data_IF_123232610056
#
_entry.id   IF_123232610056
#
_cell.length_a   1.000
_cell.length_b   1.000
_cell.length_c   1.000
_cell.angle_alpha   90.00
_cell.angle_beta   90.00
_cell.angle_gamma   90.00
#
_symmetry.space_group_name_H-M   'P 1'
#
loop_
_entity.id
_entity.type
_entity.pdbx_description
1 polymer ?
#
# COMPACT_ATOMS: atom_id res chain seq x y z
N UNK A 1 -2.43 7.12 -8.70
CA UNK A 1 -1.37 5.96 -8.67
C UNK A 1 -1.09 4.96 -7.47
N UNK A 2 -1.34 5.60 -6.20
CA UNK A 2 -1.03 4.93 -5.00
C UNK A 2 -1.72 3.48 -5.03
N UNK A 3 -3.15 4.33 -5.36
CA UNK A 3 -4.60 3.49 -5.45
C UNK A 3 -4.79 2.07 -6.02
N UNK A 4 -3.93 2.13 -7.17
CA UNK A 4 -3.63 1.08 -8.32
C UNK A 4 -2.19 0.11 -7.47
N UNK A 5 -1.66 0.48 -6.99
CA UNK A 5 -0.44 -0.41 -6.27
C UNK A 5 -0.90 -1.14 -5.23
N UNK A 6 -2.05 -0.30 -4.26
CA UNK A 6 -2.36 -0.87 -3.46
C UNK A 6 -3.10 -2.52 -3.51
N UNK A 7 -4.16 -1.50 -4.69
CA UNK A 7 -4.65 -2.86 -5.07
C UNK A 7 -4.14 -3.54 -6.06
N UNK A 8 -3.29 -3.48 -6.45
CA UNK A 8 -1.75 -4.57 -7.57
C UNK A 8 -1.78 -5.62 -6.63
N UNK A 9 -1.31 -4.78 -5.03
CA UNK A 9 -0.53 -5.47 -4.32
C UNK A 9 -1.50 -6.76 -3.67
N UNK A 10 -3.02 -5.92 -3.20
CA UNK A 10 -3.85 -6.85 -2.71
C UNK A 10 -4.12 -7.99 -4.08
N UNK A 11 -4.44 -7.79 -4.98
CA UNK A 11 -4.23 -8.66 -5.86
C UNK A 11 -3.62 -10.08 -5.89
N UNK A 12 -2.30 -9.15 -6.34
CA UNK A 12 -1.15 -10.42 -5.85
C UNK A 12 -1.07 -11.32 -4.73
N UNK A 13 -1.97 -11.33 -3.68
CA UNK A 13 -1.93 -11.94 -2.88
C UNK A 13 -3.51 -12.16 -2.70
N UNK A 14 -3.93 -12.61 -3.45
CA UNK A 14 -5.31 -13.49 -3.69
C UNK A 14 -6.29 -12.28 -3.33
N UNK A 15 -6.15 -11.49 -2.86
CA UNK A 15 -7.45 -10.50 -2.36
C UNK A 15 -7.64 -9.48 -4.07
N UNK A 16 -8.59 -10.20 -4.45
CA UNK A 16 -9.39 -9.52 -5.69
C UNK A 16 -10.59 -9.10 -5.72
N UNK A 17 -11.40 -9.07 -4.48
CA UNK A 17 -13.14 -8.59 -4.19
C UNK A 17 -13.32 -7.63 -3.24
N UNK A 18 -13.78 -7.04 -2.98
CA UNK A 18 -14.22 -5.49 -2.48
C UNK A 18 -13.86 -4.38 -3.08
N UNK A 19 -14.06 -3.17 -2.18
CA UNK A 19 -13.45 -2.13 -2.30
C UNK A 19 -12.26 -1.78 -1.72
N UNK A 20 -11.65 -0.32 -2.43
CA UNK A 20 -10.00 -0.52 -1.71
C UNK A 20 -9.89 -0.27 -0.27
N UNK A 21 -11.06 0.30 0.75
CA UNK A 21 -11.11 -0.14 2.19
C UNK A 21 -10.91 -1.31 2.51
N UNK A 22 -11.76 -2.46 2.03
CA UNK A 22 -12.03 -3.34 2.45
C UNK A 22 -10.68 -4.58 1.86
N UNK A 23 -9.97 -4.02 0.67
CA UNK A 23 -8.59 -4.67 0.86
C UNK A 23 -7.73 -4.26 1.60
N UNK A 24 -7.23 -3.15 2.01
CA UNK A 24 -6.30 -2.73 2.73
C UNK A 24 -6.29 -3.89 4.12
N UNK A 25 -8.35 -3.77 4.79
CA UNK A 25 -8.09 -4.30 5.59
C UNK A 25 -7.95 -5.21 5.85
N UNK A 26 -8.01 -6.03 4.40
CA UNK A 26 -7.63 -7.74 4.13
C UNK A 26 -6.53 -7.60 4.02
N UNK A 27 -5.43 -7.01 3.75
CA UNK A 27 -4.09 -7.00 3.60
C UNK A 27 -3.24 -6.64 5.44
N UNK A 28 -4.06 -6.46 5.95
CA UNK A 28 -3.62 -5.83 7.25
C UNK A 28 -4.23 -7.13 8.09
N UNK A 29 -5.23 -7.84 8.17
CA UNK A 29 -5.69 -8.83 8.98
C UNK A 29 -5.04 -10.09 8.48
N UNK A 30 -4.87 -10.59 7.01
CA UNK A 30 -3.78 -11.40 6.57
C UNK A 30 -2.45 -11.11 7.33
N UNK A 31 -2.21 -9.69 7.80
CA UNK A 31 -0.27 -10.13 8.08
C UNK A 31 0.28 -9.08 7.16
N UNK A 32 -0.13 -9.06 5.72
CA UNK A 32 0.65 -8.91 4.73
C UNK A 32 1.32 -7.17 5.01
N UNK A 33 0.34 -6.51 5.52
CA UNK A 33 0.98 -5.24 6.34
C UNK A 33 0.57 -5.19 7.61
N UNK A 34 1.40 -4.07 8.15
CA UNK A 34 1.30 -3.55 9.69
C UNK A 34 0.29 -2.84 9.91
N UNK A 35 -0.49 -2.55 10.74
CA UNK A 35 -1.74 -1.79 11.10
C UNK A 35 -1.72 -0.46 10.67
N UNK A 36 -0.05 0.12 11.21
CA UNK A 36 0.39 2.00 10.81
C UNK A 36 0.30 1.97 9.74
N UNK A 37 0.87 0.98 8.39
CA UNK A 37 0.73 1.53 7.05
C UNK A 37 -0.48 1.16 6.72
N UNK A 38 -1.52 0.58 7.03
CA UNK A 38 -2.95 0.11 6.85
C UNK A 38 -3.77 1.48 7.27
N UNK A 39 -3.80 2.18 8.26
CA UNK A 39 -4.38 3.37 8.77
C UNK A 39 -3.53 4.40 7.06
N UNK A 40 -2.17 4.86 7.27
CA UNK A 40 -1.92 5.43 6.38
C UNK A 40 -2.03 5.43 4.63
N UNK A 41 -2.40 4.02 5.10
CA UNK A 41 -2.87 3.58 3.06
C UNK A 41 -4.73 4.41 3.14
N UNK A 42 -5.31 4.60 4.37
CA UNK A 42 -6.37 4.64 4.10
C UNK A 42 -6.61 6.45 3.86
N UNK A 43 -4.98 7.05 4.80
CA UNK A 43 -5.77 8.61 4.49
C UNK A 43 -5.15 9.20 3.21
N UNK A 44 -3.85 8.33 2.54
CA UNK A 44 -3.96 8.29 0.93
C UNK A 44 -4.49 7.99 0.26
N UNK A 45 -5.72 7.15 0.32
CA UNK A 45 -6.87 7.01 -0.31
C UNK A 45 -8.00 7.89 -0.52
N UNK A 46 -7.96 9.14 0.87
CA UNK A 46 -8.83 10.01 0.76
C UNK A 46 -8.29 11.28 -0.15
N UNK A 47 -6.89 11.17 0.49
CA UNK A 47 -5.98 12.38 -0.89
C UNK A 47 -5.98 12.17 -2.07
N UNK A 48 -6.18 10.65 -2.66
CA UNK A 48 -5.87 10.50 -4.12
C UNK A 48 -7.95 10.48 -4.84
N UNK A 49 -8.58 10.67 -3.75
CA UNK A 49 -10.08 10.87 -3.70
C UNK A 49 -10.15 12.72 -4.50
N UNK A 50 -9.54 12.76 -3.72
CA UNK A 50 -10.12 14.44 -3.42
C UNK A 50 -9.21 15.12 -4.41
N UNK A 51 -8.14 14.39 -5.16
CA UNK A 51 -7.65 14.65 -6.31
C UNK A 51 -7.90 14.40 -7.34
N UNK A 52 -8.61 13.29 -7.36
CA UNK A 52 -9.77 13.04 -8.39
C UNK A 52 -10.88 13.30 -8.94
N UNK A 53 -11.15 14.32 -7.82
CA UNK A 53 -12.57 15.25 -7.52
C UNK A 53 -12.36 16.47 -8.01
N UNK A 54 -10.81 17.13 -8.41
CA UNK A 54 -10.69 18.54 -7.77
C UNK A 54 -11.18 19.78 -8.68
N UNK A 55 -11.74 20.75 -8.02
CA UNK A 55 -12.38 21.96 -8.21
C UNK A 55 -10.66 22.56 -8.38
N UNK A 56 -10.40 23.62 -9.42
CA UNK A 56 -9.25 23.75 -10.25
C UNK A 56 -8.19 24.89 -8.76
N UNK A 57 -8.55 24.71 -7.83
CA UNK A 57 -7.96 25.70 -6.56
C UNK A 57 -7.32 24.90 -5.23
N UNK A 58 -7.31 23.66 -5.14
CA UNK A 58 -6.76 22.42 -4.29
C UNK A 58 -6.28 21.06 -5.21
N UNK A 59 -4.73 21.96 -5.68
CA UNK A 59 -4.20 21.48 -5.95
C UNK A 59 -2.56 20.39 -5.26
N UNK A 60 -2.55 19.04 -5.21
CA UNK A 60 -1.55 18.69 -3.90
C UNK A 60 -0.03 19.39 -4.43
N UNK A 61 0.29 19.70 -3.30
CA UNK A 61 2.08 20.00 -3.15
C UNK A 61 2.86 18.95 -3.39
N UNK A 62 3.98 19.73 -3.16
CA UNK A 62 5.14 18.68 -3.63
C UNK A 62 5.30 17.62 -2.35
N UNK A 63 4.89 17.88 -1.01
CA UNK A 63 4.64 16.77 -0.05
C UNK A 63 3.68 15.71 0.13
N UNK A 64 2.03 16.13 -0.48
CA UNK A 64 1.34 15.41 -0.76
C UNK A 64 1.97 14.04 -1.83
N UNK A 65 2.67 14.60 -2.57
CA UNK A 65 2.91 13.80 -3.95
C UNK A 65 4.17 13.00 -3.22
N UNK A 66 4.98 13.37 -2.34
CA UNK A 66 6.00 12.65 -1.89
C UNK A 66 5.58 11.81 -0.78
N UNK A 67 4.71 12.20 0.01
CA UNK A 67 3.80 11.02 0.82
C UNK A 67 2.95 9.77 0.41
N UNK A 68 2.55 10.40 -0.90
CA UNK A 68 2.05 9.43 -2.23
C UNK A 68 2.91 8.14 -2.55
N UNK A 69 4.12 8.83 -2.64
CA UNK A 69 5.36 7.39 -3.39
C UNK A 69 6.12 6.70 -1.75
N UNK A 70 6.00 7.55 -0.97
CA UNK A 70 6.64 6.58 0.14
C UNK A 70 5.70 5.62 0.96
N UNK A 71 4.35 6.14 0.31
CA UNK A 71 3.27 5.03 0.93
C UNK A 71 3.33 3.56 0.04
N UNK A 72 3.53 4.43 -1.44
CA UNK A 72 3.67 3.12 -2.22
C UNK A 72 4.67 2.15 -2.09
N UNK A 73 5.97 2.65 -1.84
CA UNK A 73 7.48 2.11 -1.52
C UNK A 73 7.31 1.64 -0.38
N UNK A 74 6.86 1.37 1.13
CA UNK A 74 5.95 0.82 1.96
C UNK A 74 5.54 -0.36 1.98
N UNK A 75 4.18 -0.42 0.78
CA UNK A 75 3.69 -1.02 0.60
C UNK A 75 4.41 -2.55 -0.20
N UNK A 76 4.91 -1.78 -1.22
CA UNK A 76 6.24 -2.88 -1.68
C UNK A 76 7.03 -3.46 -1.31
N UNK A 77 7.53 -2.91 -0.27
CA UNK A 77 8.95 -3.64 0.92
C UNK A 77 7.94 -4.26 1.86
N UNK A 78 6.72 -4.03 2.49
CA UNK A 78 6.16 -5.16 3.46
C UNK A 78 5.48 -6.45 3.09
N UNK A 79 4.78 -5.88 1.56
CA UNK A 79 4.28 -7.06 0.68
C UNK A 79 5.32 -8.10 -0.05
N UNK A 80 6.41 -7.72 -0.43
CA UNK A 80 7.36 -8.56 -1.49
C UNK A 80 8.49 -7.87 -1.34
N UNK A 81 9.22 -7.68 -0.89
CA UNK A 81 10.68 -7.42 -0.44
C UNK A 81 10.96 -8.19 1.12
N UNK A 82 10.25 -7.29 1.93
CA UNK A 82 10.47 -7.83 2.97
C UNK A 82 10.80 -9.66 3.25
N UNK A 83 9.21 -9.90 2.52
CA UNK A 83 9.44 -11.69 2.89
C UNK A 83 10.50 -12.37 1.94
N UNK A 84 10.88 -11.39 0.76
CA UNK A 84 11.81 -12.40 -0.38
C UNK A 84 13.31 -12.60 1.08
N UNK A 85 13.38 -10.94 1.53
CA UNK A 85 14.99 -10.99 2.31
C UNK A 85 14.77 -12.02 3.26
N UNK A 86 13.43 -12.05 4.20
CA UNK A 86 13.57 -13.28 5.16
C UNK A 86 13.85 -14.56 4.53
N UNK A 87 13.20 -14.85 3.53
CA UNK A 87 12.99 -15.87 2.47
C UNK A 87 14.53 -16.36 2.15
N UNK A 88 15.21 -15.51 1.83
CA UNK A 88 16.70 -15.61 1.37
C UNK A 88 17.66 -15.90 2.46
N UNK A 89 17.16 -15.53 4.01
CA UNK A 89 17.85 -15.54 4.81
C UNK A 89 17.95 -17.40 5.60
N UNK A 90 16.60 -17.17 5.88
CA UNK A 90 15.87 -18.40 6.87
C UNK A 90 16.88 -19.59 5.39
N UNK A 91 16.76 -19.53 4.13
CA UNK A 91 17.51 -20.87 3.32
C UNK A 91 18.72 -20.85 3.74
N UNK A 92 19.39 -19.55 3.33
CA UNK A 92 21.14 -19.56 3.70
C UNK A 92 21.76 -20.29 5.09
N UNK A 93 20.47 -20.44 6.19
CA UNK A 93 20.77 -21.25 7.17
C UNK A 93 20.63 -22.32 7.21
N UNK A 94 20.16 -22.80 6.14
CA UNK A 94 19.54 -24.72 6.51
C UNK A 94 20.00 -25.20 5.38
N UNK A 95 20.94 -24.53 4.64
CA UNK A 95 22.03 -25.46 3.71
C UNK A 95 22.90 -24.89 4.25
#
# INVERSE_FOLDING_TARGET
>A
MARTVVEAAAKANGITSGNLVTKIDKMKDAGLIRAVLADAAHEVRHLGNDMAHGDLDDLPDSDDVQDVLELMKQILNEVFQSPAIAARLKNRRMG
#
